data_IF_995506291348
#
_entry.id   IF_995506291348
#
_cell.length_a   1.000
_cell.length_b   1.000
_cell.length_c   1.000
_cell.angle_alpha   90.00
_cell.angle_beta   90.00
_cell.angle_gamma   90.00
#
_symmetry.space_group_name_H-M   'P 1'
#
loop_
_entity.id
_entity.type
_entity.pdbx_description
1 polymer ?
#
# COMPACT_ATOMS: atom_id res chain seq x y z
N UNK A 1 -22.61 97.93 -63.84
CA UNK A 1 -21.90 97.42 -65.29
C UNK A 1 -23.39 96.95 -65.62
N UNK A 2 -23.81 97.37 -66.61
CA UNK A 2 -25.36 97.22 -67.77
C UNK A 2 -24.74 95.49 -68.05
N UNK A 3 -26.18 94.77 -67.85
CA UNK A 3 -26.51 94.09 -68.66
C UNK A 3 -25.66 93.78 -70.29
N UNK A 4 -25.14 92.78 -70.73
CA UNK A 4 -25.41 92.77 -72.42
C UNK A 4 -26.90 92.96 -72.66
N UNK A 5 -27.08 93.30 -73.78
CA UNK A 5 -28.51 93.83 -74.59
C UNK A 5 -29.22 92.49 -74.78
N UNK A 6 -28.37 91.27 -75.28
CA UNK A 6 -29.35 90.36 -75.43
C UNK A 6 -29.48 89.09 -74.17
N UNK A 7 -29.09 89.67 -72.74
CA UNK A 7 -29.23 89.16 -71.74
C UNK A 7 -30.47 90.04 -70.96
N UNK A 8 -30.62 91.24 -71.59
CA UNK A 8 -31.55 91.90 -71.03
C UNK A 8 -32.71 91.60 -72.08
N UNK A 9 -33.09 91.34 -73.07
CA UNK A 9 -34.27 91.30 -73.93
C UNK A 9 -34.79 89.71 -73.71
N UNK A 10 -33.73 88.69 -73.68
CA UNK A 10 -33.66 87.99 -72.95
C UNK A 10 -34.55 87.78 -71.32
N UNK A 11 -34.35 88.30 -70.26
CA UNK A 11 -34.95 88.30 -69.36
C UNK A 11 -36.62 89.31 -69.41
N UNK A 12 -36.46 90.65 -70.15
CA UNK A 12 -37.89 90.87 -70.61
C UNK A 12 -38.64 89.91 -71.20
N UNK A 13 -38.55 89.51 -72.39
CA UNK A 13 -39.18 88.54 -73.17
C UNK A 13 -39.54 87.48 -72.35
N UNK A 14 -38.62 86.68 -71.46
CA UNK A 14 -39.13 85.66 -70.11
C UNK A 14 -40.70 86.47 -68.94
N UNK A 15 -39.95 87.43 -69.20
CA UNK A 15 -41.47 87.89 -68.16
C UNK A 15 -42.36 88.53 -68.53
N UNK A 16 -42.76 88.81 -70.18
CA UNK A 16 -43.61 88.99 -71.10
C UNK A 16 -44.29 87.60 -71.13
N UNK A 17 -43.74 86.53 -71.33
CA UNK A 17 -43.94 84.99 -71.22
C UNK A 17 -45.00 84.76 -70.42
N UNK A 18 -44.43 84.96 -68.70
CA UNK A 18 -45.20 84.48 -67.84
C UNK A 18 -46.58 85.12 -67.69
N UNK A 19 -46.35 86.64 -68.12
CA UNK A 19 -48.07 87.22 -68.11
C UNK A 19 -48.89 87.08 -69.21
N UNK A 20 -48.27 85.53 -70.34
CA UNK A 20 -49.23 85.35 -71.31
C UNK A 20 -48.79 86.11 -72.88
N UNK A 21 -47.62 87.28 -72.50
CA UNK A 21 -47.57 87.45 -74.09
C UNK A 21 -46.63 87.07 -75.07
N UNK A 22 -47.19 87.42 -76.56
CA UNK A 22 -46.13 86.10 -77.24
C UNK A 22 -44.41 86.81 -77.26
N UNK A 23 -43.81 85.69 -77.32
CA UNK A 23 -42.55 85.70 -77.13
C UNK A 23 -41.65 85.96 -78.79
N UNK A 24 -40.56 86.00 -78.57
CA UNK A 24 -39.88 86.27 -80.24
C UNK A 24 -39.54 84.96 -80.26
N UNK A 25 -39.03 84.31 -81.95
CA UNK A 25 -38.96 83.04 -81.96
C UNK A 25 -37.38 82.87 -81.42
N UNK A 26 -36.60 83.67 -81.49
CA UNK A 26 -35.00 83.85 -81.50
C UNK A 26 -35.15 83.21 -80.05
N UNK A 27 -35.91 83.65 -78.75
CA UNK A 27 -35.91 83.59 -77.58
C UNK A 27 -35.81 82.25 -77.06
N UNK A 28 -37.36 81.94 -77.71
CA UNK A 28 -37.41 80.28 -77.62
C UNK A 28 -36.48 79.47 -78.15
N UNK A 29 -36.01 79.08 -79.48
CA UNK A 29 -34.84 78.90 -79.78
C UNK A 29 -33.81 78.67 -78.91
N UNK A 30 -33.68 80.01 -78.41
CA UNK A 30 -32.00 79.79 -77.34
C UNK A 30 -32.64 79.28 -75.67
N UNK A 31 -33.79 79.35 -75.83
CA UNK A 31 -34.16 78.61 -74.59
C UNK A 31 -34.34 76.82 -74.43
N UNK A 32 -34.83 76.21 -75.99
CA UNK A 32 -34.35 74.98 -76.65
C UNK A 32 -33.38 74.90 -76.22
N UNK A 33 -32.70 74.93 -77.02
CA UNK A 33 -30.96 74.75 -77.36
C UNK A 33 -30.39 74.74 -75.91
N UNK A 34 -30.51 75.88 -74.60
CA UNK A 34 -29.85 75.69 -73.39
C UNK A 34 -30.97 74.15 -72.79
N UNK A 35 -32.17 74.21 -72.61
CA UNK A 35 -32.56 73.27 -71.98
C UNK A 35 -32.03 71.34 -72.61
N UNK A 36 -31.80 71.42 -74.32
CA UNK A 36 -31.41 70.39 -74.58
C UNK A 36 -29.98 70.18 -74.25
N UNK A 37 -29.07 71.23 -73.94
CA UNK A 37 -27.55 71.51 -73.16
C UNK A 37 -27.87 70.72 -72.13
N UNK A 38 -28.53 71.39 -71.11
CA UNK A 38 -28.57 71.25 -69.74
C UNK A 38 -29.47 69.36 -69.95
N UNK A 39 -30.47 69.22 -70.19
CA UNK A 39 -30.67 67.80 -70.36
C UNK A 39 -29.65 66.66 -70.91
N UNK A 40 -28.99 66.76 -72.16
CA UNK A 40 -27.64 66.06 -72.01
C UNK A 40 -26.49 66.63 -70.98
N UNK A 41 -26.22 67.26 -70.11
CA UNK A 41 -25.25 66.98 -68.85
C UNK A 41 -25.94 66.17 -68.23
N UNK A 42 -26.86 66.91 -67.61
CA UNK A 42 -27.96 65.92 -66.80
C UNK A 42 -27.62 64.20 -67.05
N UNK A 43 -28.28 64.20 -68.25
CA UNK A 43 -28.11 62.45 -68.93
C UNK A 43 -26.71 61.97 -68.43
N UNK A 44 -25.60 62.84 -68.72
CA UNK A 44 -23.99 62.65 -68.63
C UNK A 44 -23.71 62.07 -67.23
N UNK A 45 -24.51 63.47 -66.70
CA UNK A 45 -24.48 62.04 -64.45
C UNK A 45 -24.87 61.65 -64.06
N UNK A 46 -26.46 61.41 -64.74
CA UNK A 46 -26.88 60.39 -64.11
C UNK A 46 -26.32 58.76 -64.43
N UNK A 47 -25.35 58.55 -66.06
CA UNK A 47 -24.71 57.75 -66.26
C UNK A 47 -22.99 57.56 -65.14
N UNK A 48 -22.72 58.80 -64.92
CA UNK A 48 -21.90 59.02 -64.32
C UNK A 48 -21.88 57.96 -63.10
N UNK A 49 -23.25 58.60 -61.84
CA UNK A 49 -23.77 57.89 -61.28
C UNK A 49 -24.01 56.30 -60.93
N UNK A 50 -24.85 56.29 -62.12
CA UNK A 50 -24.75 54.83 -62.08
C UNK A 50 -23.58 53.71 -62.00
N UNK A 51 -22.71 53.92 -63.03
CA UNK A 51 -21.79 53.64 -62.70
C UNK A 51 -20.99 53.46 -61.72
N UNK A 52 -20.85 54.45 -60.53
CA UNK A 52 -20.10 54.74 -59.24
C UNK A 52 -20.83 53.82 -58.34
N UNK A 53 -22.27 53.91 -58.51
CA UNK A 53 -22.96 53.61 -57.62
C UNK A 53 -22.81 51.76 -57.67
N UNK A 54 -22.86 51.31 -59.22
CA UNK A 54 -22.19 49.80 -59.78
C UNK A 54 -21.14 49.34 -59.13
N UNK A 55 -20.24 50.56 -59.00
CA UNK A 55 -18.72 49.80 -59.06
C UNK A 55 -18.96 49.86 -57.50
N UNK A 56 -19.59 50.67 -56.62
CA UNK A 56 -19.29 50.35 -55.12
C UNK A 56 -20.04 49.27 -54.34
N UNK A 57 -21.29 49.10 -55.32
CA UNK A 57 -22.00 48.02 -54.64
C UNK A 57 -21.12 46.40 -54.91
N UNK A 58 -20.13 46.28 -56.27
CA UNK A 58 -19.43 45.84 -56.12
C UNK A 58 -18.13 45.38 -54.74
N UNK A 59 -17.98 46.64 -54.82
CA UNK A 59 -16.90 46.50 -53.41
C UNK A 59 -17.49 46.31 -52.63
N UNK A 60 -18.70 46.42 -52.08
CA UNK A 60 -19.78 46.61 -51.24
C UNK A 60 -19.89 44.61 -50.90
N UNK A 61 -20.12 43.92 -52.21
CA UNK A 61 -20.26 42.64 -52.25
C UNK A 61 -19.25 41.82 -52.24
N UNK A 62 -17.75 42.74 -52.21
CA UNK A 62 -16.62 41.77 -52.06
C UNK A 62 -15.89 41.62 -50.69
N UNK A 63 -16.28 43.13 -49.91
CA UNK A 63 -16.42 43.09 -48.42
C UNK A 63 -16.99 42.13 -47.71
N UNK A 64 -18.03 41.92 -48.14
CA UNK A 64 -19.03 40.80 -47.31
C UNK A 64 -18.88 39.61 -47.32
N UNK A 65 -18.57 39.09 -48.94
CA UNK A 65 -17.49 37.81 -49.30
C UNK A 65 -16.61 37.51 -48.16
N UNK A 66 -15.44 38.60 -48.37
CA UNK A 66 -14.27 38.32 -47.68
C UNK A 66 -14.53 38.15 -46.05
N UNK A 67 -15.49 39.38 -45.54
CA UNK A 67 -15.86 39.37 -44.19
C UNK A 67 -16.26 37.88 -43.64
N UNK A 68 -17.26 37.14 -44.31
CA UNK A 68 -17.83 35.70 -44.33
C UNK A 68 -16.92 34.84 -44.44
N UNK A 69 -16.00 34.62 -44.60
CA UNK A 69 -14.43 33.95 -45.29
C UNK A 69 -14.26 34.07 -43.93
N UNK A 70 -13.83 35.25 -43.34
CA UNK A 70 -12.72 35.84 -42.27
C UNK A 70 -13.67 35.08 -41.18
N UNK A 71 -15.36 35.08 -40.99
CA UNK A 71 -15.81 34.78 -39.83
C UNK A 71 -15.82 32.91 -39.87
N UNK A 72 -15.98 32.50 -40.99
CA UNK A 72 -15.87 31.21 -40.73
C UNK A 72 -14.34 30.46 -40.21
N UNK A 73 -13.06 31.39 -40.71
CA UNK A 73 -12.19 31.03 -40.29
C UNK A 73 -11.68 31.25 -38.90
N UNK A 74 -12.37 32.14 -38.65
CA UNK A 74 -12.51 32.50 -36.94
C UNK A 74 -13.28 31.47 -36.16
N UNK A 75 -14.05 31.07 -36.75
CA UNK A 75 -15.27 30.44 -35.76
C UNK A 75 -14.24 28.97 -35.65
N UNK A 76 -13.98 28.45 -36.88
CA UNK A 76 -13.29 27.15 -37.33
C UNK A 76 -12.08 27.21 -35.73
N UNK A 77 -10.99 28.49 -35.87
CA UNK A 77 -9.61 28.53 -34.84
C UNK A 77 -10.58 28.89 -33.53
N UNK A 78 -11.72 29.20 -32.84
CA UNK A 78 -12.04 29.10 -32.12
C UNK A 78 -12.46 27.80 -31.89
N UNK A 79 -13.40 26.89 -32.44
CA UNK A 79 -13.63 25.78 -32.42
C UNK A 79 -12.19 24.66 -32.16
N UNK A 80 -11.26 24.68 -33.06
CA UNK A 80 -9.90 24.30 -32.40
C UNK A 80 -9.14 24.47 -31.02
N UNK A 81 -9.06 25.89 -30.65
CA UNK A 81 -8.95 26.22 -29.67
C UNK A 81 -9.69 25.75 -28.61
N UNK A 82 -10.66 25.61 -27.98
CA UNK A 82 -11.57 24.62 -27.64
C UNK A 82 -11.26 23.16 -27.03
N UNK A 83 -11.25 23.07 -28.70
CA UNK A 83 -10.63 21.08 -28.61
C UNK A 83 -9.20 21.22 -27.84
N UNK A 84 -8.33 21.43 -27.95
CA UNK A 84 -6.94 21.95 -27.70
C UNK A 84 -6.95 22.35 -25.74
N UNK A 85 -7.83 23.46 -25.62
CA UNK A 85 -7.98 23.75 -24.32
C UNK A 85 -8.57 22.05 -23.43
N UNK A 86 -9.51 21.65 -24.06
CA UNK A 86 -10.19 20.38 -23.30
C UNK A 86 -8.70 18.42 -23.06
N UNK A 87 -8.18 18.96 -24.70
CA UNK A 87 -6.93 17.76 -24.58
C UNK A 87 -5.77 18.50 -23.50
N UNK A 88 -5.51 19.80 -23.06
CA UNK A 88 -4.88 19.88 -22.08
C UNK A 88 -4.97 19.82 -21.15
N UNK A 89 -6.53 19.99 -20.30
CA UNK A 89 -7.05 19.50 -18.90
C UNK A 89 -7.00 18.16 -18.88
N UNK A 90 -7.36 17.62 -19.79
CA UNK A 90 -7.20 15.63 -19.54
C UNK A 90 -5.64 15.14 -19.55
N UNK A 91 -4.41 15.88 -20.31
CA UNK A 91 -3.68 15.62 -19.82
C UNK A 91 -2.76 16.36 -18.63
N UNK A 92 -3.34 17.36 -18.36
CA UNK A 92 -2.95 17.81 -17.05
C UNK A 92 -3.04 16.68 -15.92
N UNK A 93 -4.70 16.49 -15.70
CA UNK A 93 -5.52 15.67 -15.02
C UNK A 93 -4.66 13.97 -14.92
N UNK A 94 -4.26 13.72 -15.79
CA UNK A 94 -3.72 12.23 -16.20
C UNK A 94 -2.03 12.79 -15.58
N UNK A 95 -1.42 13.94 -15.77
CA UNK A 95 0.26 13.92 -14.79
C UNK A 95 -0.24 13.90 -13.15
N UNK A 96 -1.17 14.55 -13.41
CA UNK A 96 -1.04 14.40 -11.66
C UNK A 96 -1.54 12.93 -11.23
N UNK A 97 -2.68 11.81 -11.72
CA UNK A 97 -2.64 10.85 -11.58
C UNK A 97 -1.46 10.12 -11.68
N UNK A 98 -0.35 10.00 -12.58
CA UNK A 98 0.86 9.59 -12.41
C UNK A 98 1.94 10.08 -11.16
N UNK A 99 2.25 11.44 -11.22
CA UNK A 99 2.40 12.39 -10.10
C UNK A 99 2.04 11.14 -8.86
N UNK A 100 0.90 11.04 -8.31
CA UNK A 100 0.42 10.98 -7.14
C UNK A 100 1.39 9.37 -7.66
N UNK A 101 0.95 8.19 -8.43
CA UNK A 101 1.15 7.04 -8.51
C UNK A 101 3.14 7.17 -8.23
N UNK A 102 3.65 8.28 -8.63
CA UNK A 102 5.18 7.80 -8.30
C UNK A 102 5.81 7.89 -6.96
N UNK A 103 4.73 8.73 -6.14
CA UNK A 103 5.23 9.11 -5.24
C UNK A 103 4.38 7.82 -4.36
N UNK A 104 3.46 7.18 -4.39
CA UNK A 104 3.54 6.08 -3.64
C UNK A 104 4.46 5.09 -4.10
N UNK A 105 5.05 4.51 -4.96
CA UNK A 105 6.27 3.73 -5.97
C UNK A 105 7.25 4.30 -4.53
N UNK A 106 8.03 5.71 -4.61
CA UNK A 106 8.76 6.34 -3.80
C UNK A 106 8.76 5.75 -2.17
N UNK A 107 7.77 6.07 -1.47
CA UNK A 107 7.14 5.12 -0.65
C UNK A 107 6.96 4.16 0.17
N UNK A 108 6.87 3.49 -1.07
CA UNK A 108 6.70 1.73 -1.39
C UNK A 108 8.26 1.29 -1.08
N UNK A 109 9.24 2.20 -2.00
CA UNK A 109 10.50 1.85 -1.76
C UNK A 109 11.28 2.00 -0.95
N UNK A 110 11.01 3.24 -0.10
CA UNK A 110 11.62 3.78 0.98
C UNK A 110 10.83 2.86 2.44
N UNK A 111 9.76 1.77 2.65
CA UNK A 111 9.37 0.89 3.44
C UNK A 111 9.97 -0.23 3.28
N UNK A 112 10.52 -0.11 2.11
CA UNK A 112 11.06 -1.88 1.53
C UNK A 112 12.51 -2.14 2.27
N UNK A 113 13.11 -0.40 2.28
CA UNK A 113 14.46 -0.15 2.52
C UNK A 113 14.56 -0.46 4.20
N UNK A 114 13.52 0.18 4.53
CA UNK A 114 13.64 0.05 5.97
C UNK A 114 13.10 -1.12 6.95
N UNK A 115 12.11 -1.85 6.17
CA UNK A 115 12.28 -3.63 6.66
C UNK A 115 13.20 -4.26 6.01
N UNK A 116 13.94 -3.74 5.23
CA UNK A 116 15.57 -4.92 5.03
C UNK A 116 16.40 -4.31 6.03
N UNK A 117 16.83 -2.99 6.35
CA UNK A 117 17.68 -2.69 7.26
C UNK A 117 16.94 -3.06 8.65
N UNK A 118 15.67 -3.63 9.04
CA UNK A 118 15.28 -4.40 10.56
C UNK A 118 15.50 -5.34 10.85
N UNK A 119 15.42 -6.19 9.08
CA UNK A 119 16.15 -7.34 9.41
C UNK A 119 16.92 -7.62 9.37
N UNK A 120 17.81 -6.97 9.09
CA UNK A 120 19.43 -7.29 9.11
C UNK A 120 20.02 -6.86 10.54
N UNK A 121 19.16 -6.17 11.05
CA UNK A 121 19.45 -5.84 12.74
C UNK A 121 19.38 -6.90 13.44
N UNK A 122 17.80 -7.50 12.62
CA UNK A 122 17.05 -8.59 13.96
C UNK A 122 17.97 -10.14 13.65
N UNK A 123 19.10 -10.33 12.12
CA UNK A 123 19.70 -11.38 11.80
C UNK A 123 20.95 -11.16 13.27
N UNK A 124 21.86 -9.91 12.88
CA UNK A 124 22.62 -9.51 13.91
C UNK A 124 22.78 -9.53 15.07
N UNK A 125 21.09 -9.43 15.96
CA UNK A 125 20.84 -9.32 17.03
C UNK A 125 20.94 -11.13 17.39
N UNK A 126 20.32 -11.92 16.17
CA UNK A 126 20.03 -13.10 16.27
C UNK A 126 21.30 -14.02 16.57
N UNK A 127 22.80 -13.58 15.79
CA UNK A 127 23.81 -14.18 15.61
C UNK A 127 24.63 -13.57 16.60
N UNK A 128 24.59 -12.79 17.07
CA UNK A 128 25.50 -12.17 18.66
C UNK A 128 25.09 -13.49 19.98
N UNK A 129 23.52 -12.89 19.66
CA UNK A 129 22.97 -14.04 21.37
C UNK A 129 23.31 -15.56 20.96
N UNK A 130 23.37 -16.05 19.45
CA UNK A 130 23.52 -17.67 19.23
C UNK A 130 25.37 -17.56 19.50
N UNK A 131 26.13 -16.27 19.22
CA UNK A 131 27.99 -16.76 19.91
C UNK A 131 27.75 -16.38 21.03
N UNK A 132 26.99 -15.72 21.36
CA UNK A 132 27.19 -15.91 23.69
C UNK A 132 26.83 -16.82 24.12
N UNK A 133 25.50 -17.84 23.67
CA UNK A 133 25.29 -18.98 24.32
C UNK A 133 26.17 -19.96 23.83
N UNK A 134 26.80 -20.20 22.87
CA UNK A 134 27.86 -20.76 22.57
C UNK A 134 29.24 -21.22 23.44
N UNK A 135 29.67 -19.30 23.68
CA UNK A 135 30.36 -19.11 24.90
C UNK A 135 30.17 -19.86 26.06
N UNK A 136 29.03 -19.58 26.70
CA UNK A 136 28.57 -19.72 28.06
C UNK A 136 28.32 -21.51 27.60
N UNK A 137 27.86 -22.00 26.57
CA UNK A 137 28.02 -23.77 26.48
C UNK A 137 29.31 -24.24 26.81
N UNK A 138 30.32 -23.54 26.09
CA UNK A 138 31.72 -23.86 26.33
C UNK A 138 32.19 -24.10 27.98
N UNK A 139 32.17 -23.15 28.28
CA UNK A 139 32.45 -22.79 29.77
C UNK A 139 31.51 -23.81 30.52
N UNK A 140 30.05 -23.96 30.44
CA UNK A 140 29.41 -24.78 31.16
C UNK A 140 30.04 -26.70 30.52
N UNK A 141 30.27 -26.69 30.17
CA UNK A 141 31.13 -27.55 29.56
C UNK A 141 32.11 -28.46 30.30
N UNK A 142 33.03 -27.05 30.60
CA UNK A 142 34.58 -27.27 30.89
C UNK A 142 34.24 -27.82 32.61
N UNK A 143 33.23 -26.94 33.12
CA UNK A 143 32.98 -26.58 34.41
C UNK A 143 32.34 -28.22 34.99
N UNK A 144 31.52 -28.93 33.83
CA UNK A 144 31.16 -30.09 34.22
C UNK A 144 32.27 -30.97 33.97
N UNK A 145 32.73 -31.31 33.52
CA UNK A 145 33.75 -31.75 33.18
C UNK A 145 35.12 -31.79 34.46
N UNK A 146 35.17 -30.97 35.01
CA UNK A 146 35.53 -30.37 35.84
C UNK A 146 35.09 -31.01 37.29
N UNK A 147 33.59 -30.78 37.78
CA UNK A 147 32.98 -31.60 38.71
C UNK A 147 32.71 -33.25 38.03
N UNK A 148 33.09 -33.81 37.39
CA UNK A 148 33.24 -35.04 36.69
C UNK A 148 34.24 -35.59 37.30
N UNK A 149 35.79 -34.91 37.23
CA UNK A 149 36.77 -35.45 37.61
C UNK A 149 37.06 -35.28 38.77
N UNK A 150 36.29 -34.95 39.93
CA UNK A 150 36.09 -34.72 41.58
C UNK A 150 35.12 -35.51 41.18
N UNK A 151 34.08 -35.90 41.16
CA UNK A 151 34.06 -36.74 41.55
C UNK A 151 34.16 -38.44 41.44
N UNK A 152 34.79 -38.44 40.44
CA UNK A 152 35.62 -39.75 40.53
C UNK A 152 36.41 -39.66 41.27
N UNK A 153 37.29 -39.13 42.08
CA UNK A 153 38.45 -38.36 42.20
C UNK A 153 37.79 -39.24 44.07
N UNK A 154 36.36 -38.62 44.20
CA UNK A 154 35.93 -38.71 45.47
C UNK A 154 35.40 -40.63 45.59
N UNK A 155 35.24 -40.86 44.35
CA UNK A 155 34.74 -42.30 44.45
C UNK A 155 35.70 -43.21 44.74
N UNK A 156 36.75 -43.09 44.15
CA UNK A 156 38.31 -43.25 44.32
C UNK A 156 38.61 -44.04 45.88
N UNK A 157 38.38 -42.58 46.75
CA UNK A 157 39.33 -42.32 48.16
C UNK A 157 37.90 -42.82 48.96
N UNK A 158 36.50 -42.92 48.56
CA UNK A 158 35.84 -43.80 48.73
C UNK A 158 35.81 -45.56 48.75
N UNK A 159 36.22 -45.77 47.54
CA UNK A 159 36.79 -47.41 47.58
C UNK A 159 37.86 -47.81 48.20
N UNK A 160 38.56 -47.11 48.37
CA UNK A 160 39.84 -47.27 49.23
C UNK A 160 39.72 -47.30 50.68
N UNK A 161 38.84 -46.01 51.58
CA UNK A 161 38.59 -46.42 52.43
C UNK A 161 36.89 -47.67 53.32
N UNK A 162 36.76 -48.14 51.98
CA UNK A 162 36.13 -49.13 52.16
C UNK A 162 36.51 -50.58 51.72
N UNK A 163 37.69 -50.69 51.21
CA UNK A 163 38.62 -51.82 50.82
C UNK A 163 39.57 -51.89 52.53
N UNK A 164 39.55 -50.61 52.93
CA UNK A 164 40.40 -50.44 54.22
C UNK A 164 39.43 -50.93 55.30
N UNK A 165 38.37 -50.41 55.64
CA UNK A 165 37.23 -50.75 56.53
C UNK A 165 36.68 -52.07 56.48
N UNK A 166 37.26 -53.16 55.18
CA UNK A 166 37.03 -54.58 54.95
C UNK A 166 37.69 -55.40 55.53
N UNK A 167 39.13 -54.70 55.42
CA UNK A 167 40.45 -55.47 55.73
C UNK A 167 40.41 -55.30 57.67
N UNK A 168 40.22 -53.94 58.12
CA UNK A 168 40.01 -53.82 59.42
C UNK A 168 39.10 -54.73 59.74
N UNK A 169 37.94 -54.88 59.19
CA UNK A 169 36.80 -55.77 59.92
C UNK A 169 37.28 -57.29 59.92
N UNK A 170 37.73 -57.61 58.30
CA UNK A 170 38.38 -58.82 59.00
C UNK A 170 39.71 -59.22 60.01
N UNK A 171 40.44 -58.42 60.14
CA UNK A 171 41.42 -58.20 61.16
C UNK A 171 40.81 -58.39 62.54
N UNK A 172 39.74 -57.81 62.90
CA UNK A 172 38.78 -57.38 63.98
C UNK A 172 38.55 -58.94 64.02
N UNK A 173 37.83 -59.65 63.20
CA UNK A 173 36.97 -60.98 63.38
C UNK A 173 38.44 -62.04 63.70
N UNK A 174 39.31 -61.93 62.83
CA UNK A 174 40.08 -62.72 63.17
C UNK A 174 40.89 -62.93 64.88
N UNK A 175 41.21 -61.19 65.06
CA UNK A 175 41.92 -61.36 66.70
C UNK A 175 40.45 -62.10 67.67
N UNK A 176 39.36 -61.32 67.15
CA UNK A 176 38.11 -62.46 68.31
C UNK A 176 37.89 -63.83 67.69
N UNK A 177 38.26 -64.16 66.83
CA UNK A 177 38.79 -65.98 66.32
C UNK A 177 39.87 -66.32 67.65
N UNK A 178 40.93 -65.66 67.60
CA UNK A 178 42.17 -65.71 68.26
C UNK A 178 41.73 -65.51 69.71
N UNK A 179 40.75 -64.63 70.05
CA UNK A 179 40.50 -64.59 71.52
C UNK A 179 39.27 -65.57 72.20
N UNK A 180 38.51 -66.08 71.12
CA UNK A 180 37.78 -66.72 71.55
C UNK A 180 38.46 -68.59 71.79
N UNK A 181 39.26 -68.98 70.64
CA UNK A 181 40.33 -70.11 71.10
C UNK A 181 41.06 -70.03 72.07
N UNK A 182 41.51 -68.86 72.54
CA UNK A 182 42.26 -68.61 73.71
C UNK A 182 41.67 -68.73 75.06
N UNK A 183 40.28 -68.75 75.12
CA UNK A 183 39.14 -68.83 76.12
C UNK A 183 38.82 -70.29 75.95
N UNK A 184 39.08 -71.28 75.20
CA UNK A 184 38.85 -72.69 75.68
C UNK A 184 40.44 -73.28 76.00
N UNK A 185 41.46 -72.85 75.73
CA UNK A 185 42.85 -73.46 77.19
C UNK A 185 43.10 -72.62 77.87
N UNK A 186 42.08 -71.31 78.69
CA UNK A 186 41.99 -71.46 80.12
C UNK A 186 40.80 -71.00 80.36
N UNK A 187 40.52 -72.36 81.71
CA UNK A 187 39.22 -72.36 82.30
C UNK A 187 39.09 -71.16 83.15
N UNK A 188 38.80 -70.06 82.68
CA UNK A 188 38.11 -69.05 83.59
C UNK A 188 36.89 -68.72 82.98
N UNK A 189 35.78 -69.22 83.85
CA UNK A 189 34.11 -68.85 83.37
C UNK A 189 34.09 -67.26 84.25
N UNK A 190 34.01 -66.32 82.64
CA UNK A 190 33.60 -64.75 83.40
C UNK A 190 32.39 -65.06 83.19
N UNK A 191 31.70 -65.22 84.30
CA UNK A 191 30.13 -65.25 84.78
C UNK A 191 29.79 -63.43 84.74
N UNK A 192 30.18 -62.87 83.66
CA UNK A 192 30.04 -61.19 83.38
C UNK A 192 29.76 -60.85 81.67
N UNK A 193 29.05 -61.84 81.49
CA UNK A 193 28.45 -61.76 79.71
C UNK A 193 26.63 -62.08 79.80
N UNK A 194 26.41 -61.49 80.66
CA UNK A 194 24.67 -61.59 80.52
C UNK A 194 24.40 -59.82 80.86
N UNK A 195 25.10 -59.34 81.26
CA UNK A 195 24.14 -57.71 81.36
C UNK A 195 24.34 -56.93 79.81
N UNK A 196 25.32 -57.58 79.07
CA UNK A 196 25.76 -56.74 77.46
C UNK A 196 24.74 -57.29 77.23
N UNK A 197 23.68 -58.41 77.14
CA UNK A 197 22.76 -58.45 76.12
C UNK A 197 21.32 -57.11 76.53
N UNK A 198 21.62 -56.63 77.61
CA UNK A 198 20.51 -55.81 78.12
C UNK A 198 20.36 -54.05 77.49
N UNK A 199 21.81 -53.96 77.60
CA UNK A 199 22.26 -52.78 76.90
C UNK A 199 22.44 -52.67 74.82
N UNK A 200 22.40 -53.44 74.53
CA UNK A 200 22.49 -53.69 73.13
C UNK A 200 21.17 -53.74 72.82
N UNK A 201 19.82 -54.06 73.52
CA UNK A 201 18.27 -53.77 73.10
C UNK A 201 18.05 -52.71 73.51
N UNK A 202 18.07 -51.49 74.45
CA UNK A 202 18.12 -49.89 74.89
C UNK A 202 18.51 -49.52 74.12
N UNK A 203 19.88 -49.93 73.03
CA UNK A 203 20.79 -48.90 72.37
C UNK A 203 19.54 -49.33 70.68
N UNK A 204 18.94 -49.99 70.29
CA UNK A 204 18.28 -50.40 69.69
C UNK A 204 16.92 -49.77 69.60
N UNK A 205 16.53 -48.93 71.02
CA UNK A 205 15.16 -48.46 71.04
C UNK A 205 15.71 -46.80 70.48
N UNK A 206 16.86 -46.36 70.02
CA UNK A 206 17.06 -45.26 69.26
C UNK A 206 17.43 -45.21 68.16
N UNK A 207 16.97 -46.16 67.61
CA UNK A 207 16.45 -45.54 65.95
C UNK A 207 14.95 -45.11 65.39
N UNK A 208 15.38 -43.80 64.87
CA UNK A 208 14.52 -42.89 64.26
C UNK A 208 13.86 -43.72 63.22
N UNK A 209 12.27 -44.34 63.29
CA UNK A 209 11.82 -44.68 61.88
C UNK A 209 11.82 -43.85 60.94
N UNK A 210 12.13 -44.08 59.93
CA UNK A 210 12.25 -43.15 58.16
C UNK A 210 11.04 -43.37 57.32
N UNK A 211 10.06 -43.17 58.45
CA UNK A 211 8.97 -43.11 58.36
C UNK A 211 7.89 -41.71 58.95
N UNK A 212 8.21 -40.60 59.59
CA UNK A 212 7.56 -39.18 60.07
C UNK A 212 8.38 -38.37 59.92
N UNK A 213 9.25 -37.99 59.38
CA UNK A 213 10.25 -36.45 59.40
C UNK A 213 10.63 -36.77 58.29
N UNK A 214 10.95 -36.09 57.18
CA UNK A 214 11.81 -35.99 56.05
C UNK A 214 11.74 -34.55 56.39
N UNK A 215 13.10 -34.61 56.66
CA UNK A 215 13.68 -33.23 56.42
C UNK A 215 13.13 -32.28 55.38
N UNK A 216 12.48 -31.41 55.37
CA UNK A 216 12.44 -30.17 54.12
C UNK A 216 14.35 -29.95 53.41
N UNK A 217 14.09 -31.12 52.79
CA UNK A 217 15.44 -30.66 52.06
C UNK A 217 15.40 -30.30 50.98
N UNK A 218 16.48 -29.11 50.47
CA UNK A 218 16.02 -27.77 49.93
C UNK A 218 15.58 -28.24 48.39
N UNK A 219 15.83 -29.50 47.80
CA UNK A 219 15.46 -30.05 46.77
C UNK A 219 13.90 -30.16 46.34
N UNK A 220 13.28 -31.03 48.06
CA UNK A 220 11.66 -30.60 48.50
C UNK A 220 11.26 -28.86 48.21
N UNK A 221 11.97 -28.39 49.02
CA UNK A 221 11.28 -27.18 48.75
C UNK A 221 11.20 -26.74 47.41
N UNK A 222 12.08 -26.89 46.61
CA UNK A 222 12.40 -26.32 44.88
C UNK A 222 11.15 -27.36 44.46
N UNK A 223 10.64 -28.19 44.28
CA UNK A 223 9.64 -29.32 43.97
C UNK A 223 9.04 -28.65 44.05
N UNK A 224 7.91 -27.95 45.59
CA UNK A 224 6.91 -27.31 46.12
C UNK A 224 6.71 -25.97 45.54
N UNK A 225 7.82 -25.38 44.96
CA UNK A 225 8.05 -24.30 44.33
C UNK A 225 7.33 -23.80 42.94
N UNK A 226 8.59 -25.27 42.26
CA UNK A 226 8.10 -25.45 40.57
C UNK A 226 6.82 -25.52 40.77
N UNK A 227 5.82 -26.71 41.73
CA UNK A 227 4.39 -26.99 42.04
C UNK A 227 3.63 -25.98 41.68
N UNK A 228 4.17 -24.97 42.46
CA UNK A 228 3.62 -23.82 43.05
C UNK A 228 2.93 -22.73 41.87
N UNK A 229 4.44 -22.99 40.67
CA UNK A 229 4.39 -21.98 39.67
C UNK A 229 3.80 -22.50 38.47
N UNK A 230 4.10 -23.94 38.25
CA UNK A 230 3.60 -24.90 37.50
C UNK A 230 1.92 -24.58 37.29
N UNK A 231 1.63 -24.73 38.86
CA UNK A 231 -0.39 -24.78 38.74
C UNK A 231 -0.68 -23.08 38.61
N UNK A 232 0.04 -22.07 38.82
CA UNK A 232 -0.77 -20.57 38.17
C UNK A 232 -0.10 -20.69 36.79
N UNK A 233 0.43 -21.21 36.21
CA UNK A 233 1.16 -21.24 34.63
C UNK A 233 0.00 -22.35 34.14
N UNK A 234 -0.30 -23.45 34.71
CA UNK A 234 -1.66 -23.94 34.14
C UNK A 234 -3.21 -22.74 34.34
N UNK A 235 -3.26 -22.73 35.34
CA UNK A 235 -4.72 -21.64 35.65
C UNK A 235 -4.45 -20.27 33.92
N UNK A 236 -3.49 -20.01 34.61
CA UNK A 236 -3.35 -18.76 32.97
C UNK A 236 -3.52 -19.35 31.57
N UNK A 237 -2.95 -20.60 31.55
CA UNK A 237 -3.24 -21.24 30.43
C UNK A 237 -4.83 -21.17 30.14
N UNK A 238 -5.40 -21.76 31.23
CA UNK A 238 -7.05 -22.01 30.82
C UNK A 238 -7.86 -20.91 30.95
N UNK A 239 -7.55 -19.95 31.45
CA UNK A 239 -7.98 -18.40 31.17
C UNK A 239 -7.60 -18.01 29.67
N UNK A 240 -6.00 -18.19 29.19
CA UNK A 240 -6.07 -17.62 27.54
C UNK A 240 -6.34 -18.67 26.73
N UNK A 241 -6.67 -19.96 27.04
CA UNK A 241 -7.81 -21.10 25.75
C UNK A 241 -8.67 -20.80 25.95
N UNK A 242 -9.51 -19.81 26.88
CA UNK A 242 -11.17 -19.45 26.74
C UNK A 242 -11.16 -18.48 26.63
N UNK A 243 -10.35 -17.30 26.01
CA UNK A 243 -10.13 -16.51 25.47
C UNK A 243 -9.95 -16.32 24.08
N UNK A 244 -9.17 -17.22 23.60
CA UNK A 244 -9.07 -17.80 22.27
C UNK A 244 -10.09 -18.26 21.80
N UNK A 245 -10.63 -18.95 22.72
CA UNK A 245 -12.18 -19.90 22.06
C UNK A 245 -13.05 -18.80 21.93
N UNK A 246 -13.22 -17.72 22.37
CA UNK A 246 -14.32 -16.13 22.41
C UNK A 246 -13.61 -15.12 20.87
N UNK A 247 -12.60 -15.11 20.73
CA UNK A 247 -11.82 -14.63 19.67
C UNK A 247 -11.95 -15.31 18.35
N UNK A 248 -11.94 -16.66 18.46
CA UNK A 248 -12.22 -17.38 17.34
C UNK A 248 -13.85 -17.47 16.81
N UNK A 249 -14.53 -17.47 17.75
CA UNK A 249 -15.89 -17.15 18.13
C UNK A 249 -16.40 -15.84 17.34
N UNK A 250 -15.91 -14.71 17.54
CA UNK A 250 -16.01 -13.24 17.25
C UNK A 250 -15.53 -13.30 15.55
N UNK A 251 -14.45 -13.70 15.39
CA UNK A 251 -13.79 -14.06 13.88
C UNK A 251 -14.77 -14.99 12.84
N UNK A 252 -15.32 -15.71 13.32
CA UNK A 252 -16.15 -16.76 12.51
C UNK A 252 -17.51 -15.82 12.16
N UNK A 253 -18.12 -15.10 13.36
CA UNK A 253 -18.73 -14.07 12.96
C UNK A 253 -18.82 -13.47 12.26
N UNK A 254 -17.69 -12.52 12.08
CA UNK A 254 -17.22 -11.77 11.28
C UNK A 254 -17.44 -12.02 9.84
N UNK A 255 -16.54 -13.32 9.72
CA UNK A 255 -16.62 -13.63 8.39
C UNK A 255 -17.56 -14.17 7.45
N UNK A 256 -19.24 -14.39 8.49
CA UNK A 256 -19.99 -14.94 7.65
C UNK A 256 -20.89 -13.73 7.54
N UNK A 257 -20.34 -12.41 7.96
CA UNK A 257 -21.20 -11.02 7.85
C UNK A 257 -20.16 -10.67 6.50
N UNK A 258 -18.84 -10.82 6.51
CA UNK A 258 -18.10 -10.33 5.36
C UNK A 258 -18.32 -11.44 3.83
N UNK A 259 -18.82 -12.77 4.20
CA UNK A 259 -19.59 -13.62 2.94
C UNK A 259 -20.87 -12.68 2.48
N UNK A 260 -21.44 -12.56 3.76
CA UNK A 260 -23.20 -12.37 3.51
C UNK A 260 -23.03 -11.09 2.35
N UNK A 261 -21.92 -9.78 3.11
CA UNK A 261 -21.53 -8.94 2.19
C UNK A 261 -20.70 -8.98 0.57
N UNK A 262 -20.20 -9.74 0.17
CA UNK A 262 -20.08 -9.95 -0.60
C UNK A 262 -20.61 -10.74 -1.83
N UNK A 263 -21.33 -11.58 -1.08
CA UNK A 263 -22.52 -12.23 -2.18
C UNK A 263 -23.66 -11.11 -2.22
N UNK A 264 -24.09 -10.27 -1.88
CA UNK A 264 -24.89 -8.98 -1.72
C UNK A 264 -23.96 -8.08 -3.29
N UNK A 265 -22.95 -7.94 -2.97
CA UNK A 265 -22.38 -7.07 -4.06
C UNK A 265 -21.96 -7.90 -5.75
N UNK A 266 -21.66 -9.37 -5.05
CA UNK A 266 -21.75 -10.41 -6.63
C UNK A 266 -23.09 -10.17 -7.31
N UNK A 267 -24.43 -9.74 -6.10
CA UNK A 267 -25.70 -9.86 -6.87
C UNK A 267 -25.95 -8.54 -7.26
N UNK A 268 -25.39 -7.27 -7.18
CA UNK A 268 -25.67 -6.14 -7.38
C UNK A 268 -24.88 -6.04 -8.84
N UNK A 269 -23.70 -6.42 -8.76
CA UNK A 269 -22.89 -6.75 -10.44
C UNK A 269 -23.61 -7.20 -11.05
N UNK A 270 -24.51 -8.70 -11.23
CA UNK A 270 -25.27 -9.56 -12.52
C UNK A 270 -26.28 -8.74 -12.08
N UNK A 271 -27.56 -7.95 -11.52
CA UNK A 271 -28.53 -6.93 -11.85
C UNK A 271 -28.20 -5.47 -12.80
N UNK A 272 -26.99 -4.83 -13.01
CA UNK A 272 -26.35 -4.33 -13.25
C UNK A 272 -26.23 -4.35 -14.82
N UNK A 273 -26.20 -5.72 -15.36
CA UNK A 273 -25.62 -5.94 -16.84
C UNK A 273 -27.38 -6.10 -17.49
N UNK A 274 -28.35 -5.50 -17.07
CA UNK A 274 -29.41 -5.51 -17.38
C UNK A 274 -29.63 -5.33 -19.05
N UNK A 275 -28.67 -5.76 -20.56
CA UNK A 275 -28.73 -5.23 -21.33
C UNK A 275 -28.86 -6.53 -22.20
N UNK A 276 -29.80 -6.11 -24.04
CA UNK A 276 -30.32 -6.97 -24.28
C UNK A 276 -29.22 -7.92 -25.35
N UNK A 277 -29.05 -8.85 -26.23
CA UNK A 277 -29.21 -9.07 -27.90
C UNK A 277 -28.05 -9.71 -27.81
N UNK A 278 -27.38 -10.59 -28.92
CA UNK A 278 -27.85 -11.46 -29.39
C UNK A 278 -27.24 -12.55 -30.28
N UNK A 279 -27.69 -13.62 -30.72
CA UNK A 279 -27.04 -14.89 -31.76
C UNK A 279 -25.62 -14.61 -32.57
N UNK A 280 -24.58 -15.56 -32.68
CA UNK A 280 -23.54 -15.08 -33.60
C UNK A 280 -22.71 -16.78 -33.92
N UNK A 281 -22.88 -18.00 -34.43
CA UNK A 281 -22.02 -19.02 -34.85
C UNK A 281 -20.82 -18.44 -34.92
N UNK A 282 -19.67 -19.50 -34.33
CA UNK A 282 -18.58 -19.22 -35.13
C UNK A 282 -18.22 -20.52 -35.63
N UNK A 283 -18.01 -19.97 -36.78
CA UNK A 283 -17.18 -21.03 -38.12
C UNK A 283 -15.80 -20.95 -38.03
N UNK A 284 -14.95 -22.39 -38.05
CA UNK A 284 -13.55 -22.33 -38.43
C UNK A 284 -13.24 -22.13 -39.72
N UNK A 285 -12.27 -21.27 -39.69
CA UNK A 285 -11.11 -20.91 -40.88
C UNK A 285 -10.38 -20.27 -40.94
N UNK A 286 -8.92 -21.11 -41.73
CA UNK A 286 -7.71 -21.07 -41.39
C UNK A 286 -7.24 -20.43 -42.73
N UNK A 287 -6.47 -19.49 -42.87
CA UNK A 287 -5.58 -19.05 -43.65
C UNK A 287 -4.39 -18.40 -43.79
N UNK A 288 -3.57 -18.22 -43.46
CA UNK A 288 -1.85 -17.69 -44.34
C UNK A 288 -2.07 -15.95 -44.56
N UNK A 289 -0.50 -15.76 -44.08
CA UNK A 289 -0.04 -15.18 -44.77
C UNK A 289 0.61 -13.53 -44.87
N UNK A 290 1.47 -12.57 -44.42
CA UNK A 290 2.10 -11.38 -44.41
C UNK A 290 2.48 -11.47 -46.49
N UNK A 291 3.63 -9.51 -46.46
CA UNK A 291 3.95 -9.10 -45.64
C UNK A 291 3.64 -6.94 -46.04
N UNK A 292 4.39 -6.69 -45.73
CA UNK A 292 4.92 -4.90 -45.62
C UNK A 292 3.88 -3.89 -45.41
N UNK A 293 3.73 -2.10 -45.54
CA UNK A 293 4.81 -2.14 -44.88
C UNK A 293 4.47 -1.17 -43.89
N UNK A 294 5.50 -0.33 -43.28
CA UNK A 294 5.91 0.86 -42.36
C UNK A 294 4.45 1.62 -41.96
N UNK A 295 3.75 2.11 -40.55
CA UNK A 295 3.34 3.36 -40.13
C UNK A 295 3.20 2.75 -38.76
N UNK A 296 3.87 4.19 -37.87
CA UNK A 296 4.62 4.90 -37.14
C UNK A 296 3.19 4.22 -35.66
N UNK A 297 4.10 4.20 -34.68
CA UNK A 297 3.52 3.97 -33.56
C UNK A 297 2.81 4.73 -32.64
N UNK A 298 1.36 4.43 -33.17
CA UNK A 298 0.04 5.43 -31.68
C UNK A 298 -0.71 3.41 -30.94
N UNK A 299 0.13 2.93 -30.15
CA UNK A 299 0.43 2.30 -29.36
C UNK A 299 -0.59 3.20 -28.38
N UNK A 300 -1.66 3.63 -28.58
CA UNK A 300 -3.05 3.68 -27.21
C UNK A 300 -2.62 3.40 -26.20
N UNK A 301 -1.88 3.82 -25.16
CA UNK A 301 -1.90 2.70 -23.73
C UNK A 301 -3.03 2.81 -23.82
N UNK A 302 -4.28 2.45 -23.61
CA UNK A 302 -5.25 2.66 -23.04
C UNK A 302 -5.45 1.70 -21.87
N UNK A 303 -5.13 2.82 -20.92
CA UNK A 303 -5.00 2.56 -19.01
C UNK A 303 -6.27 3.40 -18.76
N UNK A 304 -7.69 3.29 -19.68
CA UNK A 304 -9.35 3.09 -18.74
C UNK A 304 -9.37 1.88 -18.01
N UNK A 305 -8.27 1.25 -16.92
CA UNK A 305 -8.86 0.68 -16.19
C UNK A 305 -9.39 1.11 -14.81
N UNK A 306 -10.59 0.53 -13.93
CA UNK A 306 -11.41 1.68 -13.29
C UNK A 306 -10.08 1.87 -12.30
N UNK A 307 -10.40 3.47 -12.09
CA UNK A 307 -9.78 4.21 -10.67
C UNK A 307 -10.16 3.67 -9.28
N UNK A 308 -9.04 2.93 -9.33
CA UNK A 308 -8.87 2.30 -7.70
C UNK A 308 -6.94 2.19 -7.79
N UNK A 309 -7.48 3.50 -7.44
CA UNK A 309 -5.79 4.21 -6.68
C UNK A 309 -5.38 3.28 -5.62
N UNK A 310 -4.55 2.31 -5.63
CA UNK A 310 -4.06 1.16 -5.19
C UNK A 310 -3.35 2.41 -3.47
N UNK A 311 -3.90 1.67 -2.33
CA UNK A 311 -3.28 2.11 -0.90
C UNK A 311 -1.52 1.83 -1.17
N UNK A 312 -1.33 3.22 -0.17
CA UNK A 312 0.79 2.52 0.16
C UNK A 312 0.88 0.77 0.61
N UNK A 313 1.68 0.18 0.74
CA UNK A 313 2.00 -0.89 1.06
C UNK A 313 1.96 -0.25 2.61
N UNK A 314 1.35 -0.84 3.52
CA UNK A 314 1.41 -0.88 5.12
C UNK A 314 2.65 -1.51 5.35
N UNK A 315 3.37 -0.81 6.40
CA UNK A 315 4.45 -1.40 7.27
C UNK A 315 4.27 -2.44 7.62
N UNK A 316 5.37 -3.87 6.89
CA UNK A 316 4.76 -4.71 7.26
C UNK A 316 4.76 -4.97 8.67
N UNK A 317 3.94 -5.38 9.43
CA UNK A 317 4.42 -5.28 11.20
C UNK A 317 5.05 -6.27 11.91
N UNK A 318 6.29 -5.92 12.44
CA UNK A 318 7.60 -6.94 13.04
C UNK A 318 7.00 -7.83 13.56
N UNK A 319 6.96 -8.88 13.12
CA UNK A 319 7.11 -10.26 13.67
C UNK A 319 7.98 -10.58 14.44
N UNK A 320 7.92 -9.15 15.73
CA UNK A 320 8.64 -9.85 16.96
C UNK A 320 7.82 -11.00 18.15
N UNK A 321 8.81 -11.44 18.58
CA UNK A 321 7.97 -12.76 19.35
C UNK A 321 6.88 -12.26 20.29
N UNK A 322 7.01 -10.67 20.77
CA UNK A 322 6.32 -10.24 21.51
C UNK A 322 4.83 -9.34 21.10
N UNK A 323 4.72 -9.57 19.87
CA UNK A 323 3.72 -8.78 19.47
C UNK A 323 2.07 -10.15 19.62
N UNK A 324 2.61 -10.77 19.84
CA UNK A 324 1.59 -11.79 20.11
C UNK A 324 0.99 -11.47 21.17
N UNK A 325 1.23 -10.48 22.18
CA UNK A 325 0.69 -10.55 23.70
C UNK A 325 -0.34 -9.16 23.51
N UNK A 326 0.01 -8.11 22.70
CA UNK A 326 -0.53 -6.84 22.73
C UNK A 326 -1.39 -6.54 21.62
N UNK A 327 -2.73 -7.22 21.12
CA UNK A 327 -3.77 -6.65 20.22
C UNK A 327 -4.93 -7.07 21.10
N UNK A 328 -5.53 -5.70 21.97
CA UNK A 328 -6.86 -5.93 22.47
C UNK A 328 -7.58 -5.52 21.10
#
# INVERSE_FOLDING_TARGET
MPLPSDIDDYIQQSMEYCVGLPVSQKTLQSKLMASEEARHRLQGEVFQLQDCLRDKDRKIQLSLSEASLNAQALKKHIDENVKLRAECSDLLCRCEKLEKECSLYDRDREALMEFGNEADERATDAETRASEAEVNLRKLMLELEESKRECLMLREKETRANEELQLLRRQIHELDYKRLNASVNDGMSCNQCHSLKKENQEQQSQIPSPVSSLPQCSHCQILAKGLSTLNKDNEQLKVNLRRAEEEAKLLFEENVMMEELLNQYSKERQQTSGGKNSHGASANGKRKSRPRTANTNERTSDLGGPDTSRLPLSPLQPNSPESRMHKK
#
